data_IF_069118012584
#
_entry.id   IF_069118012584
#
_cell.length_a   1.000
_cell.length_b   1.000
_cell.length_c   1.000
_cell.angle_alpha   90.00
_cell.angle_beta   90.00
_cell.angle_gamma   90.00
#
_symmetry.space_group_name_H-M   'P 1'
#
loop_
_entity.id
_entity.type
_entity.pdbx_description
1 polymer ?
#
# COMPACT_ATOMS: atom_id res chain seq x y z
N UNK A 1 -6.99 -13.78 2.92
CA UNK A 1 -8.00 -13.01 1.17
C UNK A 1 -9.52 -13.51 1.67
N UNK A 2 -10.15 -11.95 2.05
CA UNK A 2 -11.10 -11.58 1.87
C UNK A 2 -12.35 -12.18 1.06
N UNK A 3 -13.52 -11.99 0.78
CA UNK A 3 -14.39 -12.37 -0.11
C UNK A 3 -14.08 -11.41 -1.15
N UNK A 4 -13.91 -10.36 -1.10
CA UNK A 4 -13.72 -9.24 -2.33
C UNK A 4 -12.31 -9.22 -2.74
N UNK A 5 -11.69 -10.25 -2.63
CA UNK A 5 -9.97 -10.70 -2.90
C UNK A 5 -9.10 -10.07 -2.56
N UNK A 6 -9.68 -9.12 -1.62
CA UNK A 6 -9.00 -7.96 -0.95
C UNK A 6 -7.74 -8.49 0.26
N UNK A 7 -6.65 -8.45 0.76
CA UNK A 7 -5.72 -8.68 1.83
C UNK A 7 -5.64 -7.70 2.86
N UNK A 8 -5.65 -7.76 4.19
CA UNK A 8 -5.05 -7.04 4.94
C UNK A 8 -3.72 -7.19 5.56
N UNK A 9 -3.26 -6.44 5.04
CA UNK A 9 -1.40 -6.58 5.82
C UNK A 9 -1.12 -5.17 7.01
N UNK A 10 -0.53 -5.75 8.03
CA UNK A 10 0.27 -5.11 9.46
C UNK A 10 1.91 -4.60 9.10
N UNK A 11 1.86 -3.62 8.72
CA UNK A 11 3.82 -3.49 8.75
C UNK A 11 4.44 -2.95 10.15
N UNK A 12 4.96 -3.32 10.71
CA UNK A 12 5.89 -2.85 11.91
C UNK A 12 6.34 -1.69 11.66
N UNK A 13 6.08 -0.26 12.54
CA UNK A 13 7.13 0.72 11.75
C UNK A 13 8.69 0.77 12.17
N UNK A 14 9.40 1.06 11.09
CA UNK A 14 10.53 0.21 11.60
C UNK A 14 11.12 1.64 12.61
N UNK A 15 12.25 1.24 13.35
CA UNK A 15 12.85 2.02 14.28
C UNK A 15 13.69 3.40 14.00
N UNK A 16 13.93 3.45 12.48
CA UNK A 16 14.82 4.80 12.30
C UNK A 16 14.08 3.63 10.34
N UNK A 17 13.67 5.35 9.69
CA UNK A 17 13.27 5.54 8.51
C UNK A 17 11.81 5.09 8.57
N UNK A 18 11.51 5.12 6.89
CA UNK A 18 10.00 4.96 6.11
C UNK A 18 10.18 3.60 6.22
N UNK A 19 8.61 3.14 6.25
CA UNK A 19 8.19 1.35 5.62
C UNK A 19 8.90 0.62 4.86
N UNK A 20 9.45 1.10 3.40
CA UNK A 20 10.36 0.34 3.06
C UNK A 20 9.79 0.49 1.40
N UNK A 21 8.48 1.28 1.30
CA UNK A 21 8.04 1.01 -0.05
C UNK A 21 7.40 2.69 -0.71
N UNK A 22 6.84 2.75 -1.81
CA UNK A 22 6.68 3.93 -2.25
C UNK A 22 4.98 4.08 -3.08
N UNK A 23 4.22 4.55 -3.18
CA UNK A 23 3.10 4.86 -3.91
C UNK A 23 3.13 6.11 -4.87
N UNK A 24 1.80 5.69 -5.61
CA UNK A 24 1.74 6.40 -7.05
C UNK A 24 0.17 6.36 -7.07
N UNK A 25 -0.32 7.64 -7.63
CA UNK A 25 -1.71 7.84 -8.21
C UNK A 25 -1.69 6.73 -9.42
N UNK A 26 -2.24 6.22 -9.62
CA UNK A 26 -2.60 5.82 -11.74
C UNK A 26 -3.27 6.87 -11.92
N UNK A 27 -3.61 6.92 -13.33
CA UNK A 27 -4.28 7.41 -14.48
C UNK A 27 -5.64 7.01 -14.32
N UNK A 28 -6.75 7.35 -15.43
CA UNK A 28 -7.89 7.21 -15.89
C UNK A 28 -8.06 5.66 -16.14
N UNK A 29 -6.72 4.94 -17.06
CA UNK A 29 -6.82 3.65 -17.10
C UNK A 29 -6.62 2.90 -15.64
N UNK A 30 -6.76 3.37 -14.51
CA UNK A 30 -6.55 2.69 -13.32
C UNK A 30 -6.99 3.12 -12.42
N UNK A 31 -8.73 4.23 -12.87
CA UNK A 31 -9.28 4.49 -11.99
C UNK A 31 -8.73 5.80 -11.16
N UNK A 32 -7.64 6.54 -11.45
CA UNK A 32 -7.11 7.12 -10.35
C UNK A 32 -6.95 6.13 -8.75
N UNK A 33 -7.08 5.15 -8.81
CA UNK A 33 -6.07 4.40 -7.38
C UNK A 33 -4.78 4.36 -7.12
N UNK A 34 -4.36 4.44 -5.64
CA UNK A 34 -2.92 4.56 -5.34
C UNK A 34 -2.26 2.89 -5.23
N UNK A 35 -1.44 2.74 -5.64
CA UNK A 35 -0.42 1.74 -5.88
C UNK A 35 0.69 1.51 -5.42
N UNK A 36 1.54 0.45 -5.05
CA UNK A 36 2.35 0.10 -4.92
C UNK A 36 3.65 0.40 -6.13
N UNK A 37 4.51 1.43 -5.83
CA UNK A 37 5.16 1.92 -7.63
C UNK A 37 6.88 1.09 -7.67
N UNK A 38 6.98 1.08 -5.86
CA UNK A 38 8.66 0.85 -5.85
C UNK A 38 9.22 0.13 -4.46
N UNK A 39 9.63 -1.07 -4.26
CA UNK A 39 9.68 -1.05 -3.05
C UNK A 39 11.62 -0.56 -2.62
N UNK A 40 12.05 -0.62 -1.70
CA UNK A 40 13.14 0.36 -1.19
C UNK A 40 14.09 -0.84 -1.20
N UNK A 41 15.72 -0.50 -1.96
CA UNK A 41 16.62 -1.61 -1.99
C UNK A 41 17.45 -1.86 -0.49
N UNK A 42 17.51 -0.57 0.46
CA UNK A 42 17.71 -1.16 1.81
C UNK A 42 16.23 -1.51 2.85
N UNK A 43 15.22 -2.47 2.14
CA UNK A 43 14.64 -3.12 2.38
C UNK A 43 14.57 -4.27 1.93
N UNK A 44 15.13 -6.30 3.33
CA UNK A 44 14.93 -7.12 2.55
C UNK A 44 13.80 -7.73 1.86
N UNK A 45 14.07 -8.06 0.24
CA UNK A 45 12.73 -8.36 -0.56
C UNK A 45 12.04 -9.52 0.75
N UNK A 46 12.44 -10.14 1.34
CA UNK A 46 12.13 -11.17 2.29
C UNK A 46 10.98 -10.65 3.59
N UNK A 47 11.13 -9.34 3.76
CA UNK A 47 10.09 -8.31 4.29
C UNK A 47 8.64 -7.95 4.18
N UNK A 48 8.50 -8.05 2.59
CA UNK A 48 7.43 -8.47 1.63
C UNK A 48 7.23 -9.30 1.33
N UNK A 49 7.91 -10.30 1.12
CA UNK A 49 7.80 -11.72 0.38
C UNK A 49 6.33 -12.16 0.59
N UNK A 50 5.64 -12.34 -0.54
CA UNK A 50 4.51 -12.66 -0.13
C UNK A 50 3.24 -11.83 0.32
N UNK A 51 3.53 -10.52 0.85
CA UNK A 51 2.71 -9.85 1.21
C UNK A 51 2.40 -8.42 0.55
N UNK A 52 3.48 -7.66 0.11
CA UNK A 52 2.94 -6.45 -0.51
C UNK A 52 3.88 -6.53 -1.78
N UNK A 53 3.50 -6.33 -3.16
CA UNK A 53 4.17 -6.17 -4.37
C UNK A 53 3.98 -5.29 -5.03
N UNK A 54 5.00 -5.09 -5.88
CA UNK A 54 4.90 -4.02 -7.38
C UNK A 54 3.43 -3.72 -7.50
N UNK A 55 2.52 -2.96 -8.11
CA UNK A 55 1.22 -3.03 -8.02
C UNK A 55 -0.28 -3.49 -7.81
N UNK A 56 0.36 -3.43 -6.27
CA UNK A 56 -1.00 -3.76 -5.68
C UNK A 56 -1.45 -2.48 -5.49
N UNK A 57 -2.89 -2.45 -5.24
CA UNK A 57 -4.05 -1.41 -4.97
C UNK A 57 -3.96 -0.99 -3.48
N UNK A 58 -3.43 0.17 -2.86
CA UNK A 58 -4.12 0.39 -1.53
C UNK A 58 -5.34 0.69 -1.51
N UNK A 59 -5.91 0.42 -1.08
CA UNK A 59 -7.61 1.17 -0.67
C UNK A 59 -7.63 1.44 0.57
N UNK A 60 -7.05 1.37 1.59
CA UNK A 60 -7.39 1.82 2.88
C UNK A 60 -5.58 1.74 3.48
N UNK A 61 -5.28 2.95 4.07
CA UNK A 61 -4.63 2.82 5.15
C UNK A 61 -5.09 3.24 6.30
N UNK A 62 -4.87 2.50 7.78
CA UNK A 62 -5.20 2.44 9.22
C UNK A 62 -6.38 2.25 9.06
N UNK A 63 -7.45 2.23 7.91
CA UNK A 63 -9.01 2.37 7.86
C UNK A 63 -9.89 3.70 7.28
N UNK A 64 -8.64 4.01 6.87
CA UNK A 64 -9.26 4.97 5.87
C UNK A 64 -8.85 4.97 4.29
N UNK A 65 -10.06 4.91 3.78
CA UNK A 65 -10.51 4.84 2.25
C UNK A 65 -9.80 6.02 1.66
N UNK A 66 -8.34 5.45 0.53
CA UNK A 66 -7.45 6.31 0.05
C UNK A 66 -8.13 6.80 -0.95
N UNK A 67 -8.92 6.60 -1.89
CA UNK A 67 -9.66 7.11 -2.83
C UNK A 67 -10.91 8.55 -2.82
N UNK A 68 -10.61 8.64 -1.74
CA UNK A 68 -11.65 10.48 -1.40
C UNK A 68 -10.57 11.22 -1.03
N UNK A 69 -8.93 10.68 -0.79
CA UNK A 69 -7.89 11.59 -0.27
C UNK A 69 -7.07 11.98 -1.12
N UNK A 70 -6.01 13.17 -1.50
CA UNK A 70 -5.10 13.17 -2.13
C UNK A 70 -3.58 12.67 -1.48
N UNK A 71 -2.78 12.25 -2.83
CA UNK A 71 -1.51 11.15 -2.68
C UNK A 71 -0.52 11.77 -1.26
N UNK A 72 -0.64 13.45 -0.99
CA UNK A 72 -0.63 13.80 -0.25
C UNK A 72 -0.76 13.51 1.23
N UNK A 73 -1.79 13.44 1.52
CA UNK A 73 -2.71 13.14 2.72
C UNK A 73 -2.24 11.88 2.97
N UNK A 74 -2.17 10.73 2.01
CA UNK A 74 -1.66 9.00 2.22
C UNK A 74 -0.80 9.13 2.67
N UNK A 75 0.28 9.90 2.22
CA UNK A 75 1.79 10.18 2.86
C UNK A 75 1.77 10.65 4.35
N UNK A 76 0.77 11.83 4.63
CA UNK A 76 0.62 12.05 5.83
C UNK A 76 0.06 11.20 6.75
N UNK A 77 -0.60 10.51 6.22
CA UNK A 77 -0.87 9.01 7.55
C UNK A 77 -0.16 8.12 7.29
N UNK A 78 0.42 8.28 6.63
CA UNK A 78 1.91 7.13 6.64
C UNK A 78 3.11 7.64 7.67
N UNK A 79 3.12 8.61 7.16
CA UNK A 79 3.90 9.44 8.21
C UNK A 79 3.67 9.31 9.78
N UNK A 80 2.42 9.55 9.90
CA UNK A 80 1.95 10.15 11.61
C UNK A 80 1.66 8.56 12.31
N UNK A 81 2.00 7.39 11.27
CA UNK A 81 1.91 6.57 11.77
C UNK A 81 3.01 6.01 13.09
N UNK A 82 2.07 5.50 14.32
CA UNK A 82 3.40 5.61 15.60
C UNK A 82 3.84 3.81 15.59
N UNK A 83 3.19 2.76 15.55
CA UNK A 83 3.25 1.40 15.96
C UNK A 83 3.29 0.53 14.55
N UNK A 84 2.36 0.41 13.77
CA UNK A 84 1.70 -0.69 12.68
C UNK A 84 0.99 0.31 11.61
N UNK A 85 1.33 0.24 10.82
CA UNK A 85 0.87 0.66 9.09
C UNK A 85 -0.37 -0.42 8.95
N UNK A 86 -1.54 -0.04 8.98
CA UNK A 86 -2.63 -1.36 8.61
C UNK A 86 -3.08 -1.59 6.97
N UNK A 87 -3.03 -1.80 6.02
CA UNK A 87 -2.85 -1.72 4.55
C UNK A 87 -4.01 -2.55 4.28
N UNK A 88 -5.41 -2.12 3.59
CA UNK A 88 -6.25 -3.12 2.92
C UNK A 88 -5.73 -3.05 1.55
N UNK A 89 -5.14 -4.10 0.62
CA UNK A 89 -4.80 -3.99 -0.27
C UNK A 89 -5.53 -5.25 -1.37
N UNK A 90 -5.24 -4.79 -2.32
CA UNK A 90 -6.30 -5.77 -3.93
C UNK A 90 -4.75 -5.84 -4.78
N UNK A 91 -4.46 -7.38 -4.84
CA UNK A 91 -3.46 -8.10 -4.99
C UNK A 91 -3.00 -7.63 -6.46
N UNK A 92 -2.35 -7.35 -6.86
CA UNK A 92 -2.18 -7.30 -8.37
C UNK A 92 -2.98 -8.31 -9.35
N UNK A 93 -2.26 -9.56 -9.02
CA UNK A 93 -2.98 -11.10 -9.51
C UNK A 93 -4.57 -10.83 -9.43
N UNK A 94 -5.19 -10.76 -8.55
CA UNK A 94 -6.83 -10.49 -8.25
C UNK A 94 -7.47 -9.21 -8.99
N UNK A 95 -6.68 -8.24 -10.05
CA UNK A 95 -7.10 -7.33 -11.03
C UNK A 95 -7.84 -7.74 -12.07
N UNK A 96 -8.93 -7.31 -11.96
CA UNK A 96 -9.37 -7.33 -13.21
C UNK A 96 -9.52 -6.73 -14.90
N UNK A 97 -8.49 -5.72 -14.28
CA UNK A 97 -8.77 -4.04 -15.00
C UNK A 97 -7.31 -3.96 -16.24
N UNK A 98 -6.02 -5.26 -15.92
CA UNK A 98 -5.31 -5.05 -17.35
C UNK A 98 -5.45 -5.23 -18.39
#
# INVERSE_FOLDING_TARGET
>A
MMPDNTQVIELIKPPHGPFGFYIARGNEKYNHGVFVSRLSDGYPDKLFAGLLGLGDEILEINGVAVNTITLDDVYDLMAETKEKLVLRVLPLLARNDW
#
